data_IF_077581169675
#
_entry.id   IF_077581169675
#
_cell.length_a   1.000
_cell.length_b   1.000
_cell.length_c   1.000
_cell.angle_alpha   90.00
_cell.angle_beta   90.00
_cell.angle_gamma   90.00
#
_symmetry.space_group_name_H-M   'P 1'
#
loop_
_entity.id
_entity.type
_entity.pdbx_description
1 polymer ?
#
# COMPACT_ATOMS: atom_id res chain seq x y z
N UNK A 1 15.03 -22.11 13.93
CA UNK A 1 14.90 -21.95 12.10
C UNK A 1 14.55 -21.35 11.86
N UNK A 2 15.79 -20.98 10.37
CA UNK A 2 14.84 -19.10 9.85
C UNK A 2 13.78 -19.03 9.00
N UNK A 3 13.00 -18.16 9.22
CA UNK A 3 11.99 -17.31 8.73
C UNK A 3 12.32 -17.39 7.17
N UNK A 4 11.01 -18.01 6.44
CA UNK A 4 10.95 -17.98 5.37
C UNK A 4 10.25 -16.92 4.91
N UNK A 5 10.85 -16.13 3.76
CA UNK A 5 10.00 -15.16 3.09
C UNK A 5 9.32 -15.25 1.67
N UNK A 6 8.13 -16.23 2.34
CA UNK A 6 7.31 -17.09 1.42
C UNK A 6 6.16 -16.49 1.22
N UNK A 7 5.90 -15.00 0.60
CA UNK A 7 4.57 -14.96 -0.48
C UNK A 7 5.03 -13.49 -0.59
N UNK A 8 4.46 -13.11 -1.58
CA UNK A 8 4.71 -11.89 -2.88
C UNK A 8 3.07 -11.07 -2.59
N UNK A 9 2.87 -10.56 -1.17
CA UNK A 9 2.15 -9.82 -0.48
C UNK A 9 2.26 -8.55 -0.51
N UNK A 10 1.44 -7.74 -1.29
CA UNK A 10 1.73 -6.08 -2.07
C UNK A 10 1.46 -5.74 -1.03
N UNK A 11 2.17 -5.56 0.24
CA UNK A 11 1.79 -4.71 1.87
C UNK A 11 2.60 -2.94 0.79
N UNK A 12 1.80 -2.46 0.00
CA UNK A 12 2.14 -1.21 -0.37
C UNK A 12 1.92 -0.13 1.09
N UNK A 13 2.54 1.14 0.97
CA UNK A 13 2.67 1.92 1.95
C UNK A 13 1.60 3.46 0.70
N UNK A 14 0.78 3.74 1.86
CA UNK A 14 -0.23 4.60 1.39
C UNK A 14 0.35 5.95 1.28
N UNK A 15 0.23 6.59 0.43
CA UNK A 15 0.36 8.25 0.30
C UNK A 15 0.52 8.96 1.67
N UNK A 16 1.40 9.94 1.88
CA UNK A 16 1.67 10.49 3.25
C UNK A 16 0.34 11.19 3.32
N UNK A 17 -0.26 11.08 4.96
CA UNK A 17 -1.86 11.53 5.31
C UNK A 17 -2.79 10.35 4.91
N UNK A 18 -2.68 8.80 4.53
CA UNK A 18 -3.59 8.16 4.01
C UNK A 18 -3.25 7.19 4.84
N UNK A 19 -4.82 6.60 4.88
CA UNK A 19 -4.77 5.24 6.23
C UNK A 19 -4.89 3.90 5.14
N UNK A 20 -4.11 2.96 5.65
CA UNK A 20 -3.79 1.61 5.23
C UNK A 20 -4.95 0.72 5.79
N UNK A 21 -5.95 -0.07 4.85
CA UNK A 21 -6.73 -0.82 5.08
C UNK A 21 -7.41 -1.54 4.04
N UNK A 22 -7.19 -3.06 4.63
CA UNK A 22 -7.99 -3.89 3.64
C UNK A 22 -7.69 -4.06 2.27
N UNK A 23 -6.27 -3.85 1.85
CA UNK A 23 -5.42 -3.47 0.68
C UNK A 23 -5.67 -2.56 -0.11
N UNK A 24 -5.88 -1.47 0.45
CA UNK A 24 -6.35 -0.43 0.22
C UNK A 24 -5.62 0.75 0.99
N UNK A 25 -6.03 2.14 -0.18
CA UNK A 25 -5.47 3.55 0.59
C UNK A 25 -6.57 4.45 0.67
N UNK A 26 -6.78 5.01 1.81
CA UNK A 26 -7.85 5.88 2.38
C UNK A 26 -7.44 6.83 2.67
N UNK A 27 -8.50 8.38 2.33
CA UNK A 27 -8.30 9.74 2.57
C UNK A 27 -9.89 10.20 2.65
N UNK A 28 -9.74 10.51 3.70
CA UNK A 28 -10.85 10.52 4.59
C UNK A 28 -10.90 12.42 4.52
N UNK A 29 -11.87 13.12 3.48
CA UNK A 29 -12.20 14.43 3.76
C UNK A 29 -13.25 14.66 4.13
N UNK A 30 -13.08 15.64 4.95
CA UNK A 30 -14.25 16.01 5.99
C UNK A 30 -15.04 17.76 5.20
N UNK A 31 -14.29 17.95 4.02
CA UNK A 31 -14.54 19.22 3.14
C UNK A 31 -15.85 19.09 2.54
N UNK A 32 -17.18 18.97 2.39
CA UNK A 32 -18.56 18.89 1.68
C UNK A 32 -18.85 19.61 0.47
N UNK A 33 -18.12 18.63 -0.27
CA UNK A 33 -18.65 18.80 -1.48
C UNK A 33 -19.75 17.75 -2.25
N UNK A 34 -20.29 18.54 -3.45
CA UNK A 34 -21.42 17.67 -4.22
C UNK A 34 -20.23 16.52 -4.65
N UNK A 35 -21.48 15.50 -5.31
CA UNK A 35 -20.65 14.08 -5.76
C UNK A 35 -19.50 14.34 -6.92
N UNK A 36 -19.80 14.97 -7.75
CA UNK A 36 -18.78 15.41 -9.27
C UNK A 36 -18.05 16.04 -8.49
N UNK A 37 -17.84 17.36 -7.65
CA UNK A 37 -16.33 17.54 -7.40
C UNK A 37 -15.88 16.53 -6.42
N UNK A 38 -16.91 16.19 -5.43
CA UNK A 38 -15.81 14.91 -4.70
C UNK A 38 -15.15 14.05 -5.68
N UNK A 39 -15.34 13.32 -6.64
CA UNK A 39 -14.91 12.76 -7.49
C UNK A 39 -14.11 13.32 -8.19
N UNK A 40 -14.10 14.32 -8.58
CA UNK A 40 -13.12 15.17 -9.22
C UNK A 40 -11.97 15.89 -8.10
N UNK A 41 -11.88 15.96 -6.87
CA UNK A 41 -11.01 16.05 -6.00
C UNK A 41 -10.07 14.49 -5.57
N UNK A 42 -10.94 13.54 -5.64
CA UNK A 42 -9.97 12.35 -5.44
C UNK A 42 -9.19 12.31 -6.71
N UNK A 43 -9.80 12.09 -7.97
CA UNK A 43 -8.93 12.10 -9.33
C UNK A 43 -7.78 13.12 -9.55
N UNK A 44 -7.83 14.42 -8.67
CA UNK A 44 -6.84 15.12 -8.69
C UNK A 44 -5.33 14.85 -7.47
N UNK A 45 -5.82 13.77 -6.61
CA UNK A 45 -4.77 13.08 -6.19
C UNK A 45 -4.35 11.91 -6.66
N UNK A 46 -4.98 12.13 -7.87
CA UNK A 46 -4.87 10.47 -8.40
C UNK A 46 -5.24 9.24 -8.24
N UNK A 47 -6.36 9.20 -7.38
CA UNK A 47 -7.30 8.09 -7.14
C UNK A 47 -8.81 8.38 -6.69
N UNK A 48 -9.44 7.77 -6.26
CA UNK A 48 -11.07 7.27 -7.05
C UNK A 48 -12.12 7.43 -5.87
N UNK A 49 -13.29 7.87 -5.91
CA UNK A 49 -14.47 7.65 -4.33
C UNK A 49 -13.96 6.19 -4.23
N UNK A 50 -14.43 6.22 -2.81
CA UNK A 50 -13.99 4.73 -2.47
C UNK A 50 -15.12 3.73 -3.73
N UNK A 51 -14.54 2.39 -3.28
CA UNK A 51 -15.58 1.78 -3.97
C UNK A 51 -15.39 0.28 -3.04
N UNK A 52 -16.36 -0.09 -2.83
CA UNK A 52 -16.55 -0.94 -1.44
C UNK A 52 -17.17 -2.29 -2.10
N UNK A 53 -16.18 -3.24 -1.78
CA UNK A 53 -16.33 -4.41 -2.49
C UNK A 53 -16.66 -5.54 -1.15
N UNK A 54 -16.58 -5.19 -0.06
CA UNK A 54 -16.64 -6.44 1.05
C UNK A 54 -17.26 -5.66 2.58
N UNK A 55 -18.32 -6.58 3.39
CA UNK A 55 -18.47 -5.81 4.56
C UNK A 55 -17.37 -5.71 5.25
N UNK A 56 -16.42 -6.00 5.47
CA UNK A 56 -14.69 -6.42 5.88
C UNK A 56 -14.24 -4.66 5.79
N UNK A 57 -14.16 -4.33 3.91
CA UNK A 57 -13.88 -3.35 3.56
C UNK A 57 -14.86 -1.90 4.52
N UNK A 58 -16.31 -2.05 4.09
CA UNK A 58 -17.02 -1.04 4.59
C UNK A 58 -16.89 -0.78 6.04
N UNK A 59 -16.72 -2.05 7.20
CA UNK A 59 -16.56 -2.16 8.57
C UNK A 59 -15.10 -1.15 8.80
N UNK A 60 -14.04 -1.39 8.09
CA UNK A 60 -12.91 -0.68 8.53
C UNK A 60 -12.98 0.91 7.99
N UNK A 61 -13.93 1.07 7.08
CA UNK A 61 -13.96 2.62 6.28
C UNK A 61 -14.71 3.55 7.56
N UNK A 62 -16.20 2.56 8.00
CA UNK A 62 -16.74 3.48 8.62
C UNK A 62 -16.00 3.47 10.01
N UNK A 63 -15.48 2.97 10.57
CA UNK A 63 -14.55 2.70 11.94
C UNK A 63 -13.50 3.74 12.21
N UNK A 64 -13.25 4.60 10.68
CA UNK A 64 -12.23 5.94 10.41
C UNK A 64 -13.41 7.23 10.34
N UNK A 65 -14.19 7.08 9.92
CA UNK A 65 -14.91 8.51 9.65
C UNK A 65 -15.60 9.07 11.25
N UNK A 66 -14.88 10.48 11.48
CA UNK A 66 -15.52 11.01 12.63
C UNK A 66 -16.51 11.46 12.85
N UNK A 67 -17.93 11.70 13.77
CA UNK A 67 -18.93 12.32 13.47
C UNK A 67 -20.05 11.36 13.15
N UNK A 68 -21.02 11.89 13.27
CA UNK A 68 -22.28 11.16 12.39
C UNK A 68 -22.84 12.25 11.26
N UNK A 69 -21.78 12.50 10.25
CA UNK A 69 -21.87 13.03 9.47
C UNK A 69 -22.32 11.76 8.21
N UNK A 70 -23.27 12.07 7.00
CA UNK A 70 -23.18 11.59 6.30
C UNK A 70 -21.93 11.11 5.29
N UNK A 71 -21.29 10.29 4.27
CA UNK A 71 -20.56 10.54 3.53
C UNK A 71 -20.83 10.23 2.13
N UNK A 72 -19.91 10.68 1.10
CA UNK A 72 -20.05 9.95 0.07
C UNK A 72 -19.48 8.77 -0.61
N UNK A 73 -19.60 8.14 -1.24
CA UNK A 73 -18.92 6.43 -2.09
C UNK A 73 -18.74 6.83 -3.83
N UNK A 74 -18.02 5.76 -4.35
CA UNK A 74 -17.88 6.09 -5.45
C UNK A 74 -19.17 5.36 -6.29
N UNK A 75 -20.22 5.49 -5.75
CA UNK A 75 -21.33 4.35 -6.22
C UNK A 75 -22.55 5.59 -7.07
N UNK A 76 -22.58 5.17 -8.76
CA UNK A 76 -23.71 6.07 -9.09
C UNK A 76 -24.07 4.96 -9.91
N UNK A 77 -25.27 5.97 -10.46
CA UNK A 77 -26.42 5.09 -11.54
C UNK A 77 -25.54 5.54 -12.47
N UNK A 78 -25.38 4.50 -13.71
CA UNK A 78 -25.19 4.38 -14.89
C UNK A 78 -25.80 5.25 -15.76
N UNK A 79 -25.33 6.41 -16.68
CA UNK A 79 -26.03 7.57 -17.40
C UNK A 79 -26.03 6.45 -18.49
N UNK A 80 -25.92 5.57 -18.84
CA UNK A 80 -26.73 4.39 -20.08
C UNK A 80 -28.11 3.64 -19.66
N UNK A 81 -28.28 3.10 -18.33
CA UNK A 81 -29.55 2.44 -17.60
C UNK A 81 -29.59 2.44 -16.02
N UNK A 82 -30.70 3.53 -16.16
CA UNK A 82 -30.60 4.50 -15.21
C UNK A 82 -30.93 3.34 -13.75
N UNK A 83 -31.81 1.57 -14.20
CA UNK A 83 -31.82 0.80 -13.59
C UNK A 83 -30.44 -0.02 -12.75
N UNK A 84 -29.71 0.46 -13.40
CA UNK A 84 -27.60 -0.01 -12.77
C UNK A 84 -27.55 0.76 -11.80
N UNK A 85 -26.43 0.47 -11.83
CA UNK A 85 -25.50 0.88 -10.33
C UNK A 85 -24.00 0.64 -10.72
N UNK A 86 -23.45 1.58 -10.91
CA UNK A 86 -21.94 1.61 -10.84
C UNK A 86 -21.05 2.18 -9.94
N UNK A 87 -19.76 1.76 -9.86
CA UNK A 87 -18.62 2.11 -9.19
C UNK A 87 -18.29 3.20 -10.19
N UNK A 88 -17.36 4.35 -9.47
CA UNK A 88 -16.39 4.90 -10.29
C UNK A 88 -15.71 4.77 -10.88
N UNK A 89 -15.14 3.21 -10.91
CA UNK A 89 -14.20 2.79 -12.05
C UNK A 89 -14.95 2.15 -13.13
N UNK A 90 -16.04 2.08 -13.26
CA UNK A 90 -17.38 1.54 -14.08
C UNK A 90 -17.47 0.11 -13.72
N UNK A 91 -17.07 -0.59 -12.83
CA UNK A 91 -17.48 -1.56 -12.23
C UNK A 91 -18.82 -1.94 -11.50
N UNK A 92 -19.58 -3.09 -11.41
CA UNK A 92 -20.81 -3.23 -11.07
C UNK A 92 -20.55 -3.70 -9.51
N UNK A 93 -20.75 -3.42 -8.64
CA UNK A 93 -21.18 -4.08 -7.39
C UNK A 93 -21.19 -5.59 -7.45
N UNK A 94 -20.75 -6.47 -6.55
CA UNK A 94 -20.93 -7.50 -6.34
C UNK A 94 -20.86 -7.44 -5.07
N UNK A 95 -20.47 -6.71 -4.17
CA UNK A 95 -20.97 -6.75 -2.85
C UNK A 95 -22.17 -5.79 -2.70
N UNK A 96 -23.29 -5.81 -1.61
CA UNK A 96 -24.25 -4.67 -1.65
C UNK A 96 -24.60 -4.17 0.14
N UNK A 97 -24.93 -3.17 0.21
CA UNK A 97 -25.46 -2.91 1.46
C UNK A 97 -26.15 -2.11 1.77
N UNK A 98 -27.29 -1.58 0.85
CA UNK A 98 -28.47 -0.60 0.61
C UNK A 98 -29.32 -0.83 2.26
N UNK A 99 -29.65 0.15 2.30
CA UNK A 99 -30.74 0.46 3.77
C UNK A 99 -32.12 0.02 2.77
N UNK A 100 -33.00 -1.10 3.95
CA UNK A 100 -34.01 -1.73 3.24
C UNK A 100 -34.75 -0.49 2.49
N UNK A 101 -35.66 -1.02 1.54
CA UNK A 101 -36.42 0.08 0.69
C UNK A 101 -35.44 0.90 -0.41
N UNK A 102 -34.25 1.32 0.10
CA UNK A 102 -32.78 1.38 -0.79
C UNK A 102 -32.19 0.70 -1.99
N UNK A 103 -32.25 1.18 -3.46
CA UNK A 103 -32.45 2.32 -3.90
C UNK A 103 -33.61 2.65 -4.35
N UNK A 104 -34.49 4.41 -3.79
CA UNK A 104 -35.85 4.03 -4.12
C UNK A 104 -35.86 5.19 -5.11
N UNK A 105 -35.26 5.54 -4.87
CA UNK A 105 -35.85 6.73 -6.14
C UNK A 105 -34.62 6.87 -7.78
N UNK A 106 -35.27 7.03 -8.60
CA UNK A 106 -34.15 7.29 -10.00
C UNK A 106 -33.68 8.67 -10.54
N UNK A 107 -34.15 9.83 -9.61
CA UNK A 107 -33.74 11.06 -9.66
C UNK A 107 -32.33 10.97 -8.34
N UNK A 108 -32.03 9.63 -7.74
CA UNK A 108 -31.22 9.83 -6.65
C UNK A 108 -30.26 9.08 -6.98
N UNK A 109 -28.71 9.75 -8.21
CA UNK A 109 -28.08 9.45 -8.72
C UNK A 109 -26.60 8.94 -8.19
N UNK A 110 -26.41 8.86 -6.62
CA UNK A 110 -25.01 9.25 -6.50
C UNK A 110 -25.42 8.10 -4.82
N UNK A 111 -24.35 7.55 -4.27
CA UNK A 111 -24.42 6.65 -3.21
C UNK A 111 -23.94 7.70 -1.90
N UNK A 112 -24.85 7.21 -0.66
CA UNK A 112 -23.41 7.73 0.48
C UNK A 112 -23.98 6.85 1.26
N UNK A 113 -23.12 6.42 2.05
CA UNK A 113 -22.78 5.86 3.91
C UNK A 113 -23.94 6.63 4.88
N UNK A 114 -24.86 5.86 5.57
CA UNK A 114 -26.03 6.85 6.35
C UNK A 114 -25.96 6.31 7.88
N UNK A 115 -25.13 7.13 9.00
CA UNK A 115 -24.54 6.76 10.04
C UNK A 115 -26.35 6.71 11.03
N UNK A 116 -27.15 6.56 10.99
CA UNK A 116 -28.49 6.55 11.35
C UNK A 116 -29.18 5.54 11.14
N UNK A 117 -28.36 4.88 10.33
CA UNK A 117 -29.05 3.45 9.39
C UNK A 117 -27.71 2.62 9.58
N UNK A 118 -27.09 2.36 10.29
CA UNK A 118 -25.97 1.52 10.75
C UNK A 118 -25.04 1.60 9.44
N UNK A 119 -24.93 2.80 9.29
CA UNK A 119 -23.88 3.05 7.71
C UNK A 119 -24.44 2.50 6.90
N UNK A 120 -25.75 1.57 6.07
CA UNK A 120 -25.95 1.16 5.14
C UNK A 120 -26.01 2.08 4.19
N UNK A 121 -26.02 1.51 2.88
CA UNK A 121 -26.35 2.72 1.50
C UNK A 121 -27.23 3.33 1.31
N UNK A 122 -27.43 4.82 0.86
CA UNK A 122 -28.65 5.55 0.64
C UNK A 122 -28.30 5.85 -0.88
N UNK A 123 -29.37 6.13 -2.01
CA UNK A 123 -29.04 7.02 -2.89
C UNK A 123 -29.63 8.44 -2.86
N UNK A 124 -28.96 9.34 -3.11
CA UNK A 124 -29.35 10.72 -2.98
C UNK A 124 -29.35 11.55 -4.60
N UNK A 125 -29.66 12.86 -4.50
CA UNK A 125 -29.54 13.59 -5.35
C UNK A 125 -28.03 14.37 -5.34
N UNK A 126 -27.10 14.08 -6.73
CA UNK A 126 -25.68 14.58 -6.16
C UNK A 126 -25.15 15.36 -6.19
N UNK A 127 -25.92 16.56 -6.44
CA UNK A 127 -25.91 17.97 -6.26
C UNK A 127 -25.82 18.32 -4.37
N UNK A 128 -26.16 17.61 -3.32
CA UNK A 128 -25.82 17.64 -2.14
C UNK A 128 -24.03 17.53 -1.87
N UNK A 129 -24.55 18.09 -0.64
CA UNK A 129 -23.05 18.38 -0.47
C UNK A 129 -22.63 17.93 1.17
N UNK A 130 -21.36 16.93 0.84
CA UNK A 130 -21.49 15.70 2.03
C UNK A 130 -19.46 15.55 1.94
N UNK A 131 -19.12 15.54 3.09
CA UNK A 131 -17.58 14.71 3.01
C UNK A 131 -17.34 13.60 2.27
N UNK A 132 -16.45 13.11 2.02
CA UNK A 132 -16.34 11.85 1.22
C UNK A 132 -14.62 11.33 1.86
N UNK A 133 -14.56 9.82 0.61
CA UNK A 133 -13.84 8.90 1.23
C UNK A 133 -13.44 8.64 0.08
N UNK A 134 -11.70 9.06 -0.37
CA UNK A 134 -10.95 8.57 -1.31
C UNK A 134 -10.19 7.39 -1.54
N UNK A 135 -10.17 6.46 -2.38
CA UNK A 135 -9.13 5.04 -2.27
C UNK A 135 -8.24 5.08 -3.65
N UNK A 136 -7.36 4.31 -3.02
CA UNK A 136 -6.39 3.89 -4.19
C UNK A 136 -6.31 2.19 -3.91
N UNK A 137 -5.86 1.94 -4.70
CA UNK A 137 -5.06 0.58 -4.45
C UNK A 137 -3.67 0.25 -3.85
N UNK A 138 -3.49 -0.51 -3.18
CA UNK A 138 -1.60 -1.00 -2.78
C UNK A 138 -0.86 -0.81 -3.49
N UNK A 139 -0.04 -0.15 -3.80
CA UNK A 139 1.46 -1.01 -4.76
C UNK A 139 1.02 -0.62 -6.11
N UNK A 140 -0.15 0.26 -6.82
CA UNK A 140 -0.72 0.99 -8.16
C UNK A 140 -0.20 2.05 -7.65
N UNK A 141 0.49 2.52 -8.84
CA UNK A 141 0.58 3.87 -8.96
C UNK A 141 -0.72 5.05 -9.43
N UNK A 142 -0.37 5.84 -8.76
CA UNK A 142 -1.87 6.55 -9.28
C UNK A 142 -2.17 6.83 -10.67
N UNK A 143 -2.95 7.52 -11.75
CA UNK A 143 -3.54 7.61 -12.67
C UNK A 143 -2.46 8.82 -13.41
N UNK A 144 -1.86 8.44 -14.41
CA UNK A 144 -0.78 8.99 -15.18
C UNK A 144 0.13 9.05 -14.12
N UNK A 145 1.05 8.80 -13.31
CA UNK A 145 1.88 8.21 -12.61
C UNK A 145 3.00 6.99 -12.98
N UNK A 146 4.30 6.65 -13.15
CA UNK A 146 4.78 5.78 -14.07
C UNK A 146 5.41 4.89 -12.73
N UNK A 147 4.91 3.48 -12.61
CA UNK A 147 5.26 2.39 -11.67
C UNK A 147 7.15 1.97 -12.61
N UNK A 148 7.95 1.74 -11.30
CA UNK A 148 9.13 1.38 -11.81
C UNK A 148 9.74 1.63 -10.05
N UNK A 149 10.24 0.15 -10.70
CA UNK A 149 11.28 -0.17 -9.01
C UNK A 149 10.82 -0.38 -7.59
N UNK A 150 9.31 -0.44 -7.96
CA UNK A 150 8.56 -0.38 -6.39
C UNK A 150 8.39 0.93 -6.03
N UNK A 151 8.26 2.05 -6.43
CA UNK A 151 8.02 3.42 -6.35
C UNK A 151 7.28 3.86 -7.61
N UNK A 152 6.45 4.57 -7.32
CA UNK A 152 5.65 5.86 -8.12
C UNK A 152 6.39 6.66 -9.01
N UNK A 153 6.80 8.03 -9.83
CA UNK A 153 6.71 8.59 -10.16
C UNK A 153 6.44 10.08 -11.02
N UNK A 154 6.51 11.13 -10.77
CA UNK A 154 5.74 11.94 -11.74
C UNK A 154 6.69 13.08 -12.06
N UNK A 155 6.71 13.43 -13.87
CA UNK A 155 7.35 14.06 -14.16
C UNK A 155 6.64 15.90 -14.26
N UNK A 156 7.04 16.57 -13.57
CA UNK A 156 5.75 18.17 -13.32
C UNK A 156 7.06 19.21 -14.39
N UNK A 157 6.12 18.89 -15.83
CA UNK A 157 7.31 20.71 -16.30
C UNK A 157 7.24 21.51 -16.22
N UNK A 158 6.31 22.18 -15.35
CA UNK A 158 6.33 23.30 -14.88
C UNK A 158 7.58 23.89 -14.25
N UNK A 159 8.29 24.69 -14.31
CA UNK A 159 9.69 25.40 -13.83
C UNK A 159 9.55 26.26 -12.32
N UNK A 160 9.70 25.79 -11.60
CA UNK A 160 9.33 26.67 -10.12
C UNK A 160 10.27 26.67 -9.12
N UNK A 161 10.86 27.16 -8.60
CA UNK A 161 11.66 27.12 -7.43
C UNK A 161 11.84 26.01 -6.51
N UNK A 162 12.72 25.31 -5.46
CA UNK A 162 13.25 23.75 -5.59
C UNK A 162 12.04 23.43 -4.47
N UNK A 163 11.78 25.01 -3.27
CA UNK A 163 10.69 24.84 -2.02
C UNK A 163 9.50 24.56 -2.49
N UNK A 164 8.93 25.50 -3.58
CA UNK A 164 7.64 25.49 -4.13
C UNK A 164 7.53 23.87 -5.07
N UNK A 165 8.80 23.51 -5.42
CA UNK A 165 8.37 21.89 -5.80
C UNK A 165 8.44 20.84 -4.72
N UNK A 166 8.93 20.77 -3.98
CA UNK A 166 9.04 20.08 -2.37
C UNK A 166 7.41 20.49 -2.05
N UNK A 167 7.10 21.87 -1.82
CA UNK A 167 5.59 21.63 -1.04
C UNK A 167 4.42 21.51 -2.35
N UNK A 168 4.87 21.33 -3.65
CA UNK A 168 3.99 20.64 -4.63
C UNK A 168 3.52 19.25 -4.69
N UNK A 169 4.84 18.60 -4.33
CA UNK A 169 4.66 17.28 -4.58
C UNK A 169 4.10 16.81 -2.93
N UNK A 170 4.43 17.40 -1.83
CA UNK A 170 3.90 17.04 -0.96
C UNK A 170 2.40 17.35 -0.56
N UNK A 171 1.79 18.27 -1.61
CA UNK A 171 0.08 18.54 -1.91
C UNK A 171 0.00 17.08 -2.32
N UNK A 172 0.14 16.87 -3.49
CA UNK A 172 0.04 15.40 -4.18
C UNK A 172 0.18 14.09 -3.56
N UNK A 173 0.38 14.24 -1.96
CA UNK A 173 0.92 13.23 -1.07
C UNK A 173 2.54 12.58 -1.44
N UNK A 174 2.77 12.94 -1.92
CA UNK A 174 4.34 12.54 -2.53
C UNK A 174 5.42 13.02 -1.78
N UNK A 175 6.67 13.11 -1.98
CA UNK A 175 8.14 13.73 -1.98
C UNK A 175 8.28 13.75 -3.56
N UNK A 176 9.68 15.11 -3.29
CA UNK A 176 10.66 15.35 -4.38
C UNK A 176 11.47 13.73 -4.46
N UNK A 177 12.10 13.80 -5.46
CA UNK A 177 12.20 12.04 -5.99
C UNK A 177 13.81 11.63 -4.99
N UNK A 178 13.71 11.10 -4.38
CA UNK A 178 15.20 10.29 -4.14
C UNK A 178 15.37 9.47 -4.85
N UNK A 179 16.86 8.93 -5.32
CA UNK A 179 17.51 8.16 -6.45
C UNK A 179 18.41 7.93 -5.47
N UNK A 180 18.61 6.37 -5.25
CA UNK A 180 19.17 5.14 -4.62
C UNK A 180 20.37 4.38 -5.70
N UNK A 181 19.68 4.58 -7.26
CA UNK A 181 20.66 3.93 -7.84
C UNK A 181 20.63 4.59 -9.27
N UNK A 182 21.77 4.15 -9.75
CA UNK A 182 22.06 4.96 -11.33
C UNK A 182 20.93 4.09 -12.62
N UNK A 183 20.31 2.64 -12.15
CA UNK A 183 19.16 2.61 -13.20
C UNK A 183 17.73 3.21 -12.61
N UNK A 184 17.77 3.35 -11.87
CA UNK A 184 17.15 4.35 -11.46
C UNK A 184 16.80 5.78 -11.58
N UNK A 185 18.13 6.60 -11.98
CA UNK A 185 18.84 7.78 -12.31
C UNK A 185 17.68 7.61 -14.24
N UNK A 186 19.05 6.77 -14.80
CA UNK A 186 18.63 6.42 -16.23
C UNK A 186 16.92 6.55 -16.66
N UNK A 187 16.18 5.67 -15.59
CA UNK A 187 15.15 5.62 -15.98
C UNK A 187 14.08 6.52 -15.73
N UNK A 188 14.42 7.50 -14.55
CA UNK A 188 13.89 8.81 -15.19
C UNK A 188 14.42 9.82 -15.79
N UNK A 189 15.53 9.80 -15.91
CA UNK A 189 15.85 10.81 -16.93
C UNK A 189 15.38 10.51 -18.26
N UNK A 190 15.16 9.14 -18.37
CA UNK A 190 14.55 8.60 -19.91
C UNK A 190 12.79 9.48 -20.16
N UNK A 191 12.72 10.41 -19.20
CA UNK A 191 11.08 10.26 -19.33
C UNK A 191 10.88 12.03 -19.29
N UNK A 192 12.21 12.58 -19.06
CA UNK A 192 12.51 14.19 -19.59
C UNK A 192 12.30 14.25 -21.15
N UNK A 193 11.11 15.29 -20.63
CA UNK A 193 10.82 16.04 -21.88
C UNK A 193 11.71 16.75 -22.11
N UNK A 194 12.42 17.55 -23.35
CA UNK A 194 12.83 18.59 -22.91
C UNK A 194 14.19 18.65 -23.21
N UNK A 195 14.68 17.61 -22.36
CA UNK A 195 16.14 17.52 -22.19
C UNK A 195 16.56 19.44 -21.00
N UNK A 196 15.56 19.49 -20.22
CA UNK A 196 15.48 20.67 -19.13
C UNK A 196 16.50 19.78 -18.07
N UNK A 197 17.18 20.74 -17.40
CA UNK A 197 17.80 20.67 -15.88
C UNK A 197 16.22 20.20 -15.07
N UNK A 198 16.65 19.40 -13.83
CA UNK A 198 15.77 19.27 -13.77
C UNK A 198 15.77 19.06 -11.57
N UNK A 199 14.85 19.35 -10.99
CA UNK A 199 15.05 19.18 -9.71
C UNK A 199 15.03 17.94 -9.16
N UNK A 200 15.91 17.45 -7.83
CA UNK A 200 15.76 16.07 -7.36
C UNK A 200 15.57 16.46 -5.82
N UNK A 201 15.68 15.66 -5.25
CA UNK A 201 14.80 15.63 -3.60
C UNK A 201 16.24 15.81 -2.87
N UNK A 202 17.24 16.12 -3.29
CA UNK A 202 19.13 16.23 -2.64
C UNK A 202 18.99 17.81 -1.81
N UNK A 203 19.56 17.47 -1.22
CA UNK A 203 19.79 19.30 -0.38
C UNK A 203 20.88 18.95 0.57
N UNK A 204 21.35 20.04 0.67
CA UNK A 204 23.15 20.31 1.73
C UNK A 204 22.29 20.25 3.25
N UNK A 205 22.53 19.93 4.13
CA UNK A 205 21.66 19.77 5.61
C UNK A 205 21.82 21.15 5.77
N UNK A 206 20.85 21.70 6.45
CA UNK A 206 20.99 22.63 7.22
C UNK A 206 22.08 23.39 8.40
N UNK A 207 22.10 21.95 9.16
CA UNK A 207 22.93 21.26 10.39
C UNK A 207 24.08 21.53 10.31
N UNK A 208 24.36 20.95 9.03
CA UNK A 208 25.84 20.77 8.32
C UNK A 208 25.83 20.88 7.39
N UNK A 209 26.91 22.30 6.60
CA UNK A 209 26.90 22.39 4.87
C UNK A 209 28.01 21.51 4.79
N UNK A 210 28.60 20.90 4.90
CA UNK A 210 29.45 19.44 4.60
C UNK A 210 28.33 18.33 3.98
N UNK A 211 27.16 18.53 4.81
CA UNK A 211 26.56 16.97 4.38
C UNK A 211 25.29 17.00 3.11
N UNK A 212 25.06 16.06 2.78
CA UNK A 212 24.11 15.99 1.86
C UNK A 212 22.85 15.14 2.62
N UNK A 213 21.32 15.69 2.62
CA UNK A 213 20.35 14.64 2.93
C UNK A 213 18.94 14.82 1.23
N UNK A 214 18.22 13.08 1.52
CA UNK A 214 17.33 13.25 1.08
C UNK A 214 15.99 14.41 1.51
N UNK A 215 15.31 14.38 0.66
CA UNK A 215 14.25 15.12 1.50
C UNK A 215 12.91 13.74 2.31
N UNK A 216 13.35 12.72 2.40
CA UNK A 216 12.84 11.91 3.29
C UNK A 216 13.74 11.34 4.74
N UNK A 217 14.69 12.48 5.08
CA UNK A 217 15.62 12.81 5.88
C UNK A 217 16.71 11.35 5.98
N UNK A 218 17.04 10.78 4.59
CA UNK A 218 17.56 9.43 4.42
C UNK A 218 19.39 10.04 3.73
N UNK A 219 20.07 9.36 4.23
CA UNK A 219 21.55 9.62 3.70
C UNK A 219 21.34 8.98 2.62
N UNK A 220 22.30 9.97 1.26
CA UNK A 220 22.69 9.10 0.26
C UNK A 220 23.53 8.16 0.10
N UNK A 221 23.19 6.74 0.13
CA UNK A 221 24.43 5.82 -0.63
C UNK A 221 24.70 5.73 -1.90
N UNK A 222 24.52 6.59 -2.43
CA UNK A 222 24.61 6.67 -4.59
C UNK A 222 24.21 7.91 -4.59
N UNK A 223 25.37 8.80 -5.03
CA UNK A 223 25.62 9.89 -5.92
C UNK A 223 25.89 9.67 -7.08
N UNK A 224 25.71 10.64 -8.15
CA UNK A 224 25.85 10.96 -9.45
C UNK A 224 26.42 12.57 -9.56
N UNK A 225 26.99 13.13 -8.49
CA UNK A 225 27.88 14.33 -9.00
C UNK A 225 28.56 14.44 -10.06
N UNK A 226 28.60 15.57 -10.87
CA UNK A 226 29.60 15.76 -11.87
C UNK A 226 30.90 16.20 -11.08
N UNK A 227 31.78 15.81 -11.99
CA UNK A 227 32.89 15.93 -11.78
C UNK A 227 33.49 17.41 -11.57
N UNK A 228 33.94 17.62 -9.81
CA UNK A 228 34.13 18.91 -9.44
C UNK A 228 32.65 19.19 -8.17
N UNK A 229 31.37 18.29 -8.59
CA UNK A 229 30.52 18.93 -7.73
C UNK A 229 30.37 18.01 -6.60
N UNK A 230 30.02 18.58 -5.34
CA UNK A 230 29.40 20.28 -5.10
C UNK A 230 30.25 20.97 -4.77
N UNK A 231 30.48 22.15 -5.36
CA UNK A 231 31.31 23.11 -5.52
C UNK A 231 31.12 24.28 -4.91
N UNK A 232 29.74 24.44 -4.44
CA UNK A 232 29.56 25.98 -4.00
C UNK A 232 28.33 25.50 -2.49
N UNK A 233 29.31 26.05 -1.03
CA UNK A 233 28.08 26.16 0.00
C UNK A 233 27.33 26.69 0.30
N UNK A 234 26.60 27.80 -0.74
CA UNK A 234 25.47 28.63 -0.71
C UNK A 234 24.66 27.85 -2.09
N UNK A 235 25.03 26.66 -2.66
CA UNK A 235 24.16 26.28 -3.69
C UNK A 235 23.78 25.30 -2.76
N UNK A 236 22.45 25.16 -2.23
CA UNK A 236 21.77 24.35 -1.16
C UNK A 236 20.98 23.39 -1.70
N UNK A 237 20.68 23.12 -3.08
CA UNK A 237 19.74 21.94 -3.67
C UNK A 237 20.29 21.35 -5.27
N UNK A 238 20.31 20.23 -5.17
CA UNK A 238 20.47 19.41 -5.89
C UNK A 238 19.68 19.46 -7.42
N UNK A 239 20.67 19.62 -8.46
CA UNK A 239 19.77 19.79 -9.58
C UNK A 239 20.57 18.63 -10.51
N UNK A 240 19.65 17.88 -11.61
CA UNK A 240 19.79 16.80 -12.80
C UNK A 240 20.13 17.75 -13.93
N UNK A 241 21.31 17.61 -14.33
CA UNK A 241 21.71 18.18 -15.54
C UNK A 241 21.07 17.68 -16.45
N UNK A 242 21.22 18.10 -17.96
CA UNK A 242 20.24 17.47 -18.94
C UNK A 242 20.84 16.38 -19.77
N UNK A 243 20.62 15.93 -20.44
CA UNK A 243 21.27 14.77 -21.25
C UNK A 243 22.16 14.80 -21.93
N UNK A 244 22.74 16.24 -22.36
CA UNK A 244 24.11 16.85 -22.95
C UNK A 244 24.89 16.67 -21.78
N UNK A 245 24.99 16.55 -20.63
CA UNK A 245 26.38 16.44 -19.49
C UNK A 245 25.58 15.17 -18.66
N UNK A 246 25.05 13.96 -19.39
CA UNK A 246 25.03 13.02 -19.32
C UNK A 246 24.12 12.77 -18.03
N UNK A 247 23.03 13.58 -17.43
CA UNK A 247 22.31 13.51 -16.51
C UNK A 247 23.04 13.79 -15.14
N UNK A 248 24.48 14.14 -14.76
CA UNK A 248 24.90 14.23 -14.04
C UNK A 248 24.45 15.59 -12.83
N UNK A 249 24.86 15.33 -11.49
CA UNK A 249 24.67 16.27 -10.91
C UNK A 249 25.06 17.66 -9.93
N UNK A 250 24.83 18.96 -10.05
CA UNK A 250 25.16 19.80 -9.81
C UNK A 250 24.16 20.60 -8.54
N UNK A 251 25.22 20.96 -7.69
CA UNK A 251 24.83 21.95 -6.40
C UNK A 251 23.99 22.96 -7.22
N UNK A 252 22.99 23.77 -7.30
CA UNK A 252 22.06 24.57 -7.95
C UNK A 252 21.53 25.53 -6.83
N UNK A 253 21.67 27.05 -7.03
CA UNK A 253 20.35 28.17 -6.27
C UNK A 253 19.28 27.14 -6.03
N UNK A 254 18.52 27.14 -5.10
CA UNK A 254 17.42 26.54 -4.46
C UNK A 254 16.23 27.54 -5.70
N UNK A 255 16.82 29.01 -5.57
CA UNK A 255 15.94 30.06 -6.14
C UNK A 255 15.36 29.95 -7.27
N UNK A 256 16.59 28.77 -8.21
CA UNK A 256 16.62 28.76 -9.39
C UNK A 256 14.71 28.06 -10.07
N UNK A 257 14.73 28.18 -11.01
CA UNK A 257 13.20 27.60 -11.58
C UNK A 257 13.60 26.64 -12.40
N UNK A 258 12.91 25.46 -11.97
CA UNK A 258 13.29 24.14 -12.69
C UNK A 258 12.21 22.72 -12.93
N UNK A 259 11.88 22.32 -13.78
CA UNK A 259 10.44 21.54 -14.08
C UNK A 259 11.50 20.19 -12.52
N UNK A 260 10.23 18.95 -12.13
CA UNK A 260 10.66 18.58 -10.99
C UNK A 260 10.32 17.02 -11.22
N UNK A 261 10.66 16.21 -10.43
CA UNK A 261 10.22 14.58 -10.22
C UNK A 261 9.61 14.71 -9.10
N UNK A 262 8.32 14.01 -8.63
CA UNK A 262 7.37 13.43 -7.58
C UNK A 262 7.80 12.39 -7.52
N UNK A 263 7.86 11.47 -6.42
CA UNK A 263 7.72 10.31 -5.61
C UNK A 263 7.14 10.17 -4.80
N UNK A 264 6.44 8.46 -4.76
CA UNK A 264 5.70 8.10 -3.84
C UNK A 264 6.81 6.41 -4.30
N UNK A 265 7.12 6.14 -2.67
CA UNK A 265 7.32 4.98 -2.16
C UNK A 265 6.63 4.20 -1.73
N UNK A 266 6.44 2.82 -3.22
CA UNK A 266 5.77 1.98 -2.45
C UNK A 266 6.81 0.69 -1.86
N UNK A 267 6.83 1.36 -0.74
CA UNK A 267 8.14 -0.20 0.48
C UNK A 267 6.99 -1.08 0.34
N UNK A 268 7.85 -2.15 0.14
CA UNK A 268 7.47 -3.19 0.56
C UNK A 268 7.65 -3.92 1.86
N UNK A 269 6.38 -3.79 2.84
CA UNK A 269 6.92 -4.59 4.16
C UNK A 269 6.84 -6.07 3.67
N UNK A 270 8.19 -6.70 4.35
CA UNK A 270 8.29 -8.11 4.75
C UNK A 270 7.23 -8.04 5.76
N UNK A 271 5.72 -9.46 5.57
CA UNK A 271 5.31 -10.09 6.93
C UNK A 271 6.73 -11.46 6.56
N UNK A 272 7.55 -11.50 7.54
CA UNK A 272 7.65 -12.45 8.31
C UNK A 272 6.41 -14.07 8.30
N UNK A 273 6.36 -14.93 7.56
CA UNK A 273 5.79 -16.28 7.84
C UNK A 273 6.80 -17.64 8.52
N UNK A 274 6.00 -18.05 9.64
CA UNK A 274 6.67 -19.27 9.67
C UNK A 274 6.66 -20.55 8.46
N UNK A 275 7.82 -21.30 7.80
CA UNK A 275 7.30 -22.08 7.08
C UNK A 275 6.59 -22.94 7.49
N UNK A 276 6.69 -23.65 8.60
CA UNK A 276 5.99 -24.70 8.94
C UNK A 276 4.89 -24.60 9.74
N UNK A 277 3.95 -25.57 9.63
CA UNK A 277 2.53 -25.12 10.82
C UNK A 277 2.43 -25.44 12.20
N UNK A 278 3.52 -25.79 12.21
CA UNK A 278 3.79 -26.14 13.57
C UNK A 278 4.65 -25.28 14.46
N UNK A 279 4.66 -24.39 13.47
CA UNK A 279 5.87 -22.65 13.73
C UNK A 279 4.82 -21.58 14.30
N UNK A 280 4.81 -20.42 15.08
CA UNK A 280 4.52 -19.92 15.44
C UNK A 280 5.50 -17.83 15.26
N UNK A 281 4.97 -17.12 15.19
CA UNK A 281 6.13 -16.04 15.05
C UNK A 281 6.22 -15.66 16.71
N UNK A 282 6.98 -15.10 16.87
CA UNK A 282 7.51 -14.65 18.01
C UNK A 282 7.19 -13.20 17.86
N UNK A 283 7.38 -12.60 19.36
CA UNK A 283 6.24 -11.46 19.75
C UNK A 283 7.27 -9.79 19.05
N UNK A 284 7.98 -10.17 18.81
CA UNK A 284 9.02 -9.32 17.75
C UNK A 284 8.77 -9.61 15.96
N UNK A 285 7.95 -10.61 15.77
CA UNK A 285 7.50 -11.18 14.50
C UNK A 285 8.70 -11.40 13.43
N UNK A 286 10.08 -11.99 14.08
CA UNK A 286 10.74 -11.61 13.40
C UNK A 286 11.45 -13.34 13.57
N UNK A 287 11.08 -14.48 14.28
CA UNK A 287 11.70 -15.59 14.55
C UNK A 287 10.42 -16.50 14.76
N UNK A 288 10.88 -17.97 14.56
CA UNK A 288 9.96 -18.74 14.53
C UNK A 288 9.90 -19.51 16.00
N UNK A 289 8.77 -19.48 16.67
CA UNK A 289 8.85 -20.47 17.68
C UNK A 289 8.06 -21.44 18.02
N UNK A 290 8.77 -22.72 18.19
CA UNK A 290 7.91 -24.17 17.97
C UNK A 290 6.44 -24.09 18.91
N UNK A 291 5.61 -24.67 18.17
CA UNK A 291 3.91 -24.52 18.71
C UNK A 291 3.68 -25.70 19.59
N UNK A 292 3.99 -26.29 20.35
CA UNK A 292 3.99 -27.75 21.38
C UNK A 292 2.24 -28.11 21.29
N UNK A 293 2.21 -28.80 20.12
CA UNK A 293 1.13 -29.53 19.95
C UNK A 293 0.11 -30.23 20.73
N UNK A 294 1.67 -31.67 21.70
CA UNK A 294 1.26 -32.11 22.30
C UNK A 294 0.91 -31.94 23.95
N UNK A 295 1.04 -30.86 24.06
CA UNK A 295 0.24 -29.59 25.24
C UNK A 295 -1.37 -29.85 25.15
N UNK A 296 -1.46 -29.57 24.03
CA UNK A 296 -3.34 -30.03 24.05
C UNK A 296 -3.34 -31.13 23.34
N UNK A 297 -4.23 -31.73 24.41
CA UNK A 297 -5.49 -32.84 24.27
C UNK A 297 -4.06 -34.19 23.67
N UNK A 298 -2.82 -33.95 24.14
CA UNK A 298 -1.54 -34.90 23.73
C UNK A 298 -1.45 -34.94 22.08
N UNK A 299 -1.85 -34.06 21.50
CA UNK A 299 -1.32 -34.09 20.01
C UNK A 299 -2.58 -34.93 19.29
N UNK A 300 -3.70 -35.79 20.16
CA UNK A 300 -4.72 -36.40 19.09
C UNK A 300 -3.84 -37.65 19.57
N UNK A 301 -2.78 -38.50 19.86
CA UNK A 301 -1.98 -39.58 19.93
C UNK A 301 -3.18 -40.22 21.13
N UNK A 302 -2.89 -41.57 20.34
CA UNK A 302 -3.21 -42.33 21.70
C UNK A 302 -2.54 -43.05 22.91
N UNK A 303 -1.21 -42.60 22.82
CA UNK A 303 0.09 -42.80 23.75
C UNK A 303 0.45 -41.76 24.13
N UNK A 304 1.83 -41.86 23.45
CA UNK A 304 2.80 -40.94 23.94
C UNK A 304 2.78 -40.21 22.63
N UNK A 305 2.98 -38.79 22.89
CA UNK A 305 3.09 -37.31 22.05
C UNK A 305 4.53 -37.16 21.94
N UNK A 306 5.04 -36.85 21.23
CA UNK A 306 6.59 -36.29 20.98
C UNK A 306 6.59 -34.64 20.35
N UNK A 307 7.05 -33.44 21.06
CA UNK A 307 6.86 -32.77 20.32
C UNK A 307 8.39 -32.21 19.60
N UNK A 308 8.24 -32.11 18.64
CA UNK A 308 9.49 -31.99 17.44
C UNK A 308 9.54 -30.43 16.89
N UNK A 309 10.25 -29.84 16.05
CA UNK A 309 10.68 -28.62 15.70
C UNK A 309 9.85 -28.44 14.76
N UNK A 310 8.84 -27.48 14.83
CA UNK A 310 7.78 -27.35 13.91
C UNK A 310 6.67 -28.25 13.21
N UNK A 311 6.88 -29.57 14.42
CA UNK A 311 5.37 -30.62 14.47
C UNK A 311 5.61 -31.35 15.49
N UNK A 312 4.54 -32.43 15.78
CA UNK A 312 4.91 -33.39 16.33
C UNK A 312 4.50 -34.54 15.95
N UNK A 313 4.92 -35.78 16.74
CA UNK A 313 5.06 -37.22 16.37
C UNK A 313 4.23 -38.09 17.66
N UNK A 314 3.62 -39.14 16.87
CA UNK A 314 3.07 -40.27 18.15
C UNK A 314 4.02 -41.43 17.93
N UNK A 315 4.14 -41.91 19.52
CA UNK A 315 4.99 -42.94 19.58
C UNK A 315 4.55 -44.21 20.51
N UNK A 316 4.51 -45.36 20.01
CA UNK A 316 4.35 -46.58 20.65
C UNK A 316 5.62 -46.92 21.77
N UNK A 317 4.91 -47.03 23.05
CA UNK A 317 5.91 -47.51 23.93
C UNK A 317 6.04 -49.11 24.23
N UNK A 318 5.30 -49.78 23.53
CA UNK A 318 5.51 -51.64 24.04
C UNK A 318 6.03 -51.94 22.23
N UNK A 319 7.19 -52.59 21.87
CA UNK A 319 8.05 -53.11 20.65
C UNK A 319 6.82 -53.84 20.20
N UNK A 320 5.48 -54.65 20.90
CA UNK A 320 4.66 -55.11 19.83
C UNK A 320 3.51 -54.37 19.48
N UNK A 321 3.74 -53.21 19.33
CA UNK A 321 3.28 -51.95 18.70
C UNK A 321 3.34 -51.39 17.98
N UNK A 322 2.80 -50.97 16.55
CA UNK A 322 3.27 -50.37 15.40
C UNK A 322 1.92 -49.43 15.37
N UNK A 323 2.61 -47.75 14.51
CA UNK A 323 1.38 -46.87 14.23
C UNK A 323 0.49 -47.08 13.38
N UNK A 324 -0.69 -47.38 13.53
CA UNK A 324 -1.59 -46.98 12.44
C UNK A 324 -1.31 -46.34 11.43
N UNK A 325 -2.14 -46.31 10.28
CA UNK A 325 -2.05 -45.49 8.90
C UNK A 325 -2.52 -44.25 9.11
N UNK A 326 -3.21 -43.81 9.97
CA UNK A 326 -3.50 -42.00 10.57
C UNK A 326 -2.29 -41.56 10.97
N UNK A 327 -1.23 -42.55 11.61
CA UNK A 327 -0.26 -42.37 12.42
C UNK A 327 -0.54 -41.57 13.79
N UNK A 328 -1.74 -41.73 14.73
CA UNK A 328 -2.28 -41.64 15.65
C UNK A 328 -1.75 -42.45 16.29
N UNK A 329 -2.65 -43.59 16.39
CA UNK A 329 -3.08 -44.98 17.00
C UNK A 329 -2.04 -45.77 17.03
N UNK A 330 -1.16 -46.28 18.21
CA UNK A 330 -0.80 -47.82 18.33
C UNK A 330 -1.68 -49.01 18.37
N UNK A 331 -1.22 -49.85 17.74
CA UNK A 331 -2.50 -50.99 16.83
C UNK A 331 -1.19 -51.98 17.17
N UNK A 332 -1.43 -53.47 17.38
CA UNK A 332 -0.67 -54.19 17.55
C UNK A 332 -0.18 -55.29 16.35
N UNK A 333 0.85 -55.58 15.75
CA UNK A 333 2.03 -56.16 14.97
C UNK A 333 0.71 -57.28 14.53
N UNK A 334 -0.07 -57.04 13.29
CA UNK A 334 -0.33 -58.33 12.61
C UNK A 334 0.21 -58.97 11.96
N UNK A 335 0.95 -60.07 12.11
CA UNK A 335 1.50 -60.71 11.01
C UNK A 335 0.84 -60.94 10.07
N UNK A 336 1.09 -60.74 8.90
CA UNK A 336 0.67 -61.43 7.65
C UNK A 336 0.97 -63.30 7.97
N UNK A 337 -0.28 -64.00 7.37
CA UNK A 337 -0.13 -65.48 7.65
C UNK A 337 0.83 -65.64 6.40
N UNK A 338 1.50 -65.92 6.42
CA UNK A 338 2.32 -66.97 4.64
C UNK A 338 1.56 -67.78 4.45
N UNK A 339 0.91 -67.87 3.31
CA UNK A 339 -0.12 -68.62 2.71
C UNK A 339 0.73 -69.86 2.14
N UNK A 340 0.64 -70.97 2.73
CA UNK A 340 0.79 -72.39 2.29
C UNK A 340 -0.12 -72.47 1.03
#
# INVERSE_FOLDING_TARGET
MFVNLLSFNVLGVCPNNWIHMQGSCYKFSYKALNWNAAKSACETLGSKLVVINSQAEQRAIISKITGSQLTWIGLHRDPKDKSRWLWVDGTRPTYTNWNPREPSSVGEECGHLWPNYGWKWNDWTCTNSLPYVCETPIGVCPNNWLHMQGSCYKFISQAVNWNAAKSACETLGSKLVVINSQAELQALASKITGGQTTWIGFYRDPKDKSRWLWVDGSRSTYTHWRSKEPNNVREECAEMYSKRYGWEWNDGSCSNSRPYFCEILLVRSYKCECPDPGLSLSSDSKKCQDINECAVSNGGCSHKCVNTAGSYKCECPDPGLSLSSDGRKCQRYVSEPILQ
#
